data_IF_630937386514
#
_entry.id   IF_630937386514
#
_cell.length_a   1.000
_cell.length_b   1.000
_cell.length_c   1.000
_cell.angle_alpha   90.00
_cell.angle_beta   90.00
_cell.angle_gamma   90.00
#
_symmetry.space_group_name_H-M   'P 1'
#
loop_
_entity.id
_entity.type
_entity.pdbx_description
1 polymer ?
#
# COMPACT_ATOMS: atom_id res chain seq x y z
N UNK A 1 -0.77 14.65 -18.28
CA UNK A 1 -0.92 13.02 -19.21
C UNK A 1 0.48 12.76 -18.67
N UNK A 2 0.81 11.21 -18.14
CA UNK A 2 1.96 11.13 -18.06
C UNK A 2 1.77 10.20 -19.61
N UNK A 3 3.60 10.49 -20.34
CA UNK A 3 3.66 9.93 -21.52
C UNK A 3 4.47 8.35 -21.18
N UNK A 4 3.19 8.06 -21.00
CA UNK A 4 3.61 6.07 -20.70
C UNK A 4 3.92 5.89 -22.34
N UNK A 5 5.36 5.43 -22.20
CA UNK A 5 6.49 5.30 -23.50
C UNK A 5 6.01 3.95 -24.30
N UNK A 6 5.05 3.99 -25.62
CA UNK A 6 4.38 3.15 -26.25
C UNK A 6 5.76 1.94 -26.35
N UNK A 7 6.82 2.31 -26.91
CA UNK A 7 7.79 1.52 -26.50
C UNK A 7 7.63 0.55 -25.50
N UNK A 8 7.56 0.61 -24.46
CA UNK A 8 7.35 0.03 -23.23
C UNK A 8 6.03 -0.70 -23.43
N UNK A 9 4.92 -0.42 -23.55
CA UNK A 9 3.46 -1.47 -24.15
C UNK A 9 3.78 -2.02 -24.62
N UNK A 10 4.76 -2.51 -25.88
CA UNK A 10 4.96 -3.07 -26.98
C UNK A 10 5.93 -4.64 -26.02
N UNK A 11 6.87 -3.66 -25.54
CA UNK A 11 7.79 -4.42 -24.68
C UNK A 11 6.75 -5.49 -23.47
N UNK A 12 6.34 -5.00 -22.94
CA UNK A 12 5.28 -5.70 -21.94
C UNK A 12 4.11 -6.53 -22.51
N UNK A 13 3.69 -6.63 -23.54
CA UNK A 13 2.61 -7.46 -24.22
C UNK A 13 3.63 -8.79 -24.90
N UNK A 14 4.48 -8.08 -25.20
CA UNK A 14 5.85 -9.15 -25.93
C UNK A 14 6.50 -10.21 -24.53
N UNK A 15 6.72 -9.57 -23.80
CA UNK A 15 6.83 -10.41 -22.25
C UNK A 15 5.99 -11.26 -21.95
N UNK A 16 4.47 -11.01 -21.20
CA UNK A 16 3.46 -11.10 -21.17
C UNK A 16 3.00 -12.58 -22.25
N UNK A 17 3.73 -12.58 -23.84
CA UNK A 17 2.84 -13.30 -24.52
C UNK A 17 3.61 -14.67 -24.82
N UNK A 18 4.89 -14.02 -24.53
CA UNK A 18 6.01 -14.97 -24.70
C UNK A 18 6.35 -16.14 -22.83
N UNK A 19 5.67 -15.27 -22.09
CA UNK A 19 6.05 -16.21 -20.95
C UNK A 19 4.89 -17.15 -20.61
N UNK A 20 4.96 -18.82 -20.05
CA UNK A 20 4.01 -19.64 -19.85
C UNK A 20 3.98 -20.06 -18.08
N UNK A 21 4.90 -19.14 -17.31
CA UNK A 21 4.29 -19.26 -15.69
C UNK A 21 4.57 -17.32 -15.43
N UNK A 22 3.64 -17.13 -14.73
CA UNK A 22 3.71 -15.29 -14.26
C UNK A 22 3.73 -15.16 -12.67
N UNK A 23 4.64 -14.58 -12.31
CA UNK A 23 4.22 -14.58 -11.10
C UNK A 23 3.80 -12.79 -10.45
N UNK A 24 3.28 -12.74 -10.40
CA UNK A 24 3.02 -11.52 -9.82
C UNK A 24 2.87 -11.37 -7.98
N UNK A 25 3.92 -10.36 -7.87
CA UNK A 25 4.26 -9.80 -6.36
C UNK A 25 4.09 -8.88 -6.14
N UNK A 26 3.53 -8.52 -4.86
CA UNK A 26 3.40 -6.86 -4.20
C UNK A 26 4.04 -6.92 -2.52
N UNK A 27 4.22 -5.58 -2.24
CA UNK A 27 4.75 -5.56 -1.07
C UNK A 27 4.23 -6.34 0.50
N UNK A 28 5.13 -6.47 1.50
CA UNK A 28 4.78 -7.00 2.66
C UNK A 28 3.28 -6.37 3.39
N UNK A 29 2.27 -6.71 3.83
CA UNK A 29 1.54 -6.26 4.61
C UNK A 29 0.47 -5.74 3.42
N UNK A 30 0.26 -6.60 2.17
CA UNK A 30 -0.62 -6.12 1.29
C UNK A 30 -1.95 -5.02 1.70
N UNK A 31 -1.48 -4.28 1.37
CA UNK A 31 -2.82 -3.33 1.43
C UNK A 31 -4.45 -3.21 -0.16
N UNK A 32 -5.28 -2.65 0.07
CA UNK A 32 -5.73 -2.24 -1.27
C UNK A 32 -5.57 -2.11 -2.57
N UNK A 33 -4.42 -1.57 -2.72
CA UNK A 33 -3.81 -1.15 -3.96
C UNK A 33 -3.11 -2.17 -4.54
N UNK A 34 -1.94 -2.42 -3.52
CA UNK A 34 -1.12 -3.89 -3.93
C UNK A 34 -1.99 -4.92 -4.18
N UNK A 35 -3.41 -5.48 -3.78
CA UNK A 35 -4.37 -6.57 -3.84
C UNK A 35 -4.99 -6.04 -5.34
N UNK A 36 -5.26 -4.99 -5.23
CA UNK A 36 -6.49 -4.18 -6.25
C UNK A 36 -5.25 -4.15 -7.84
N UNK A 37 -4.26 -3.83 -7.73
CA UNK A 37 -3.08 -3.75 -8.76
C UNK A 37 -3.29 -5.23 -9.10
N UNK A 38 -3.00 -6.06 -8.23
CA UNK A 38 -2.71 -7.57 -8.65
C UNK A 38 -3.29 -8.33 -9.10
N UNK A 39 -4.64 -8.21 -8.50
CA UNK A 39 -5.67 -9.19 -9.18
C UNK A 39 -6.26 -8.42 -10.59
N UNK A 40 -6.01 -7.43 -10.71
CA UNK A 40 -6.78 -6.55 -12.00
C UNK A 40 -5.61 -7.37 -13.26
N UNK A 41 -3.99 -7.15 -12.64
CA UNK A 41 -3.45 -7.52 -13.80
C UNK A 41 -3.27 -9.25 -13.64
N UNK A 42 -4.11 -10.00 -12.78
CA UNK A 42 -4.06 -11.33 -12.67
C UNK A 42 -5.40 -11.73 -14.11
N UNK A 43 -6.65 -11.08 -14.06
CA UNK A 43 -7.43 -11.16 -14.70
C UNK A 43 -6.87 -10.52 -16.50
N UNK A 44 -6.51 -9.33 -16.73
CA UNK A 44 -6.23 -8.66 -17.75
C UNK A 44 -4.71 -10.04 -18.96
N UNK A 45 -4.03 -10.43 -17.72
CA UNK A 45 -3.12 -11.41 -18.30
C UNK A 45 -3.72 -12.91 -18.97
N UNK A 46 -5.10 -13.65 -17.87
CA UNK A 46 -5.88 -14.12 -18.66
C UNK A 46 -6.50 -13.72 -20.34
N UNK A 47 -6.34 -12.96 -20.70
CA UNK A 47 -6.79 -12.28 -21.72
C UNK A 47 -5.95 -12.57 -23.00
N UNK A 48 -4.72 -12.89 -22.78
CA UNK A 48 -3.85 -13.47 -23.19
C UNK A 48 -3.38 -15.08 -23.99
N UNK A 49 -4.26 -15.46 -22.99
CA UNK A 49 -4.70 -17.10 -23.37
C UNK A 49 -3.57 -18.19 -23.26
N UNK A 50 -2.26 -18.05 -23.01
CA UNK A 50 -1.36 -19.11 -23.20
C UNK A 50 -0.46 -18.91 -21.66
N UNK A 51 -0.62 -17.64 -20.69
CA UNK A 51 0.55 -18.40 -19.37
C UNK A 51 -0.19 -18.88 -18.15
N UNK A 52 0.04 -18.95 -17.29
CA UNK A 52 -0.67 -19.40 -15.77
C UNK A 52 0.07 -18.43 -15.24
N UNK A 53 -1.00 -17.82 -14.58
CA UNK A 53 -0.74 -16.53 -13.48
C UNK A 53 -0.76 -16.48 -12.27
N UNK A 54 -0.25 -16.44 -11.76
CA UNK A 54 -0.12 -16.50 -9.68
C UNK A 54 -0.05 -15.17 -9.21
N UNK A 55 -0.81 -15.10 -8.10
CA UNK A 55 -0.46 -13.74 -7.52
C UNK A 55 -0.10 -14.27 -5.79
N UNK A 56 1.72 -13.94 -5.70
CA UNK A 56 2.28 -14.23 -4.70
C UNK A 56 2.71 -13.25 -3.67
N UNK A 57 1.76 -13.18 -2.40
CA UNK A 57 2.12 -11.97 -1.27
C UNK A 57 2.55 -12.55 -0.32
N UNK A 58 3.40 -11.66 0.69
CA UNK A 58 4.18 -11.76 1.69
C UNK A 58 3.48 -12.24 2.79
N UNK A 59 2.49 -11.45 3.42
CA UNK A 59 1.54 -12.41 4.49
C UNK A 59 0.06 -11.48 3.43
N UNK A 60 -1.12 -12.29 4.93
CA UNK A 60 -2.16 -12.41 4.25
C UNK A 60 -2.73 -10.56 4.18
N UNK A 61 -4.01 -10.45 3.38
CA UNK A 61 -4.28 -9.13 3.21
C UNK A 61 -5.20 -9.36 4.51
N UNK A 62 -5.56 -7.46 4.99
CA UNK A 62 -6.44 -7.47 4.97
C UNK A 62 -8.24 -7.65 4.98
N UNK A 63 -9.08 -8.50 5.65
CA UNK A 63 -10.07 -9.03 5.91
C UNK A 63 -11.04 -8.29 4.71
N UNK A 64 -11.32 -7.18 5.06
CA UNK A 64 -11.76 -5.98 4.33
C UNK A 64 -12.05 -6.23 2.78
N UNK A 65 -10.65 -6.88 2.26
CA UNK A 65 -10.69 -7.48 0.68
C UNK A 65 -10.65 -8.68 0.41
N UNK A 66 -10.99 -9.50 1.29
CA UNK A 66 -11.99 -10.75 0.82
C UNK A 66 -12.50 -10.84 -0.23
N UNK A 67 -13.58 -9.85 -0.44
CA UNK A 67 -14.56 -9.93 -1.57
C UNK A 67 -13.61 -9.52 -3.04
N UNK A 68 -12.72 -8.90 -2.88
CA UNK A 68 -11.64 -8.90 -4.19
C UNK A 68 -10.87 -10.26 -4.30
N UNK A 69 -10.19 -10.93 -3.25
CA UNK A 69 -9.24 -12.22 -3.40
C UNK A 69 -10.24 -13.12 -3.81
N UNK A 70 -11.66 -13.12 -3.31
CA UNK A 70 -12.78 -13.93 -4.09
C UNK A 70 -13.08 -14.23 -5.44
N UNK A 71 -12.21 -13.05 -6.10
CA UNK A 71 -12.19 -13.49 -8.17
C UNK A 71 -11.52 -13.96 -8.34
N UNK A 72 -10.40 -14.50 -7.54
CA UNK A 72 -8.99 -15.30 -7.71
C UNK A 72 -9.19 -16.73 -6.98
N UNK A 73 -8.66 -17.94 -7.70
CA UNK A 73 -8.97 -19.41 -7.44
C UNK A 73 -7.65 -19.04 -6.22
N UNK A 74 -8.24 -19.71 -5.10
CA UNK A 74 -7.20 -20.15 -4.08
C UNK A 74 -6.23 -20.90 -4.69
N UNK A 75 -5.75 -21.82 -5.75
CA UNK A 75 -4.71 -22.43 -6.31
C UNK A 75 -3.74 -21.51 -7.02
N UNK A 76 -4.22 -19.98 -7.09
CA UNK A 76 -3.77 -19.46 -8.07
C UNK A 76 -3.26 -17.80 -7.11
N UNK A 77 -3.64 -17.61 -5.95
CA UNK A 77 -2.96 -16.95 -4.84
C UNK A 77 -2.41 -17.20 -3.32
N UNK A 78 -0.87 -17.71 -3.85
CA UNK A 78 -0.03 -17.79 -2.55
C UNK A 78 -0.03 -16.92 -1.48
N UNK A 79 -0.06 -17.46 -0.51
CA UNK A 79 0.65 -16.47 0.84
C UNK A 79 1.60 -17.22 1.25
N UNK A 80 2.98 -16.66 1.34
CA UNK A 80 4.14 -17.55 1.74
C UNK A 80 4.19 -17.23 3.18
N UNK A 81 3.35 -16.85 3.98
CA UNK A 81 3.29 -17.09 5.39
C UNK A 81 2.72 -18.15 6.08
N UNK A 82 1.88 -18.60 5.19
CA UNK A 82 1.24 -20.14 4.49
C UNK A 82 1.86 -20.97 4.09
N UNK A 83 2.27 -20.98 2.77
CA UNK A 83 2.91 -22.03 1.87
C UNK A 83 4.56 -21.47 1.79
N UNK A 84 5.26 -21.42 2.75
CA UNK A 84 7.00 -20.81 2.32
C UNK A 84 7.62 -21.13 0.84
N UNK A 85 7.49 -22.25 1.21
CA UNK A 85 8.08 -23.07 0.15
C UNK A 85 7.38 -23.08 -1.49
N UNK A 86 5.94 -23.20 -1.66
CA UNK A 86 5.64 -22.77 -2.53
C UNK A 86 5.48 -21.61 -3.16
N UNK A 87 5.79 -20.41 -2.48
CA UNK A 87 5.61 -19.14 -2.88
C UNK A 87 7.11 -19.04 -3.65
N UNK A 88 8.06 -19.63 -3.02
CA UNK A 88 9.78 -19.49 -3.29
C UNK A 88 9.74 -20.29 -4.44
N UNK A 89 9.15 -21.41 -5.12
CA UNK A 89 8.90 -21.96 -5.82
C UNK A 89 8.31 -21.53 -7.56
N UNK A 90 7.20 -20.90 -6.66
CA UNK A 90 6.10 -20.39 -7.72
C UNK A 90 7.26 -19.48 -8.33
N UNK A 91 8.26 -18.58 -7.49
CA UNK A 91 8.60 -17.11 -8.17
C UNK A 91 9.62 -17.92 -8.89
N UNK A 92 10.74 -18.84 -8.44
CA UNK A 92 11.78 -19.80 -9.18
C UNK A 92 11.46 -19.87 -10.35
N UNK A 93 10.01 -20.92 -10.58
CA UNK A 93 9.90 -21.27 -12.19
C UNK A 93 9.09 -20.46 -12.63
N UNK A 94 8.66 -19.30 -12.66
CA UNK A 94 8.52 -18.02 -13.27
C UNK A 94 9.52 -18.26 -14.64
N UNK A 95 8.63 -17.40 -15.45
CA UNK A 95 9.54 -16.80 -16.81
C UNK A 95 9.47 -15.35 -16.40
N UNK A 96 8.30 -14.84 -15.94
CA UNK A 96 8.31 -13.76 -15.89
C UNK A 96 7.50 -13.56 -14.60
N UNK A 97 8.67 -12.49 -13.54
CA UNK A 97 8.10 -12.13 -12.80
C UNK A 97 7.49 -10.41 -12.47
N UNK A 98 6.69 -10.39 -11.77
CA UNK A 98 6.04 -8.33 -11.99
C UNK A 98 5.49 -8.19 -10.78
N UNK A 99 6.21 -6.96 -10.56
CA UNK A 99 6.29 -6.31 -9.30
C UNK A 99 5.40 -5.25 -9.30
N UNK A 100 4.32 -5.19 -8.36
CA UNK A 100 3.18 -3.98 -8.15
C UNK A 100 3.63 -3.19 -6.96
N UNK A 101 3.28 -2.13 -7.02
CA UNK A 101 3.17 -1.48 -5.77
C UNK A 101 4.08 -1.02 -4.62
N UNK A 102 5.67 -1.34 -5.15
CA UNK A 102 6.59 -1.51 -4.16
C UNK A 102 7.83 -1.37 -4.82
N UNK A 103 8.78 0.10 -4.59
CA UNK A 103 9.90 0.29 -4.80
C UNK A 103 11.45 -0.52 -5.38
N UNK A 104 11.53 -1.60 -4.24
CA UNK A 104 12.66 -2.18 -4.18
C UNK A 104 12.08 -3.89 -3.46
N UNK A 105 12.96 -4.70 -4.11
CA UNK A 105 12.87 -5.97 -3.59
C UNK A 105 12.53 -6.36 -2.11
N UNK A 106 13.16 -5.74 -1.08
CA UNK A 106 13.58 -5.50 0.48
C UNK A 106 11.50 -5.18 0.91
N UNK A 107 11.04 -4.26 0.18
CA UNK A 107 9.63 -4.22 0.38
C UNK A 107 8.74 -5.57 0.38
N UNK A 108 9.30 -6.51 -0.38
CA UNK A 108 8.63 -7.45 -0.06
C UNK A 108 9.50 -8.54 0.83
N UNK A 109 9.55 -8.28 1.69
CA UNK A 109 10.07 -8.59 3.03
C UNK A 109 10.65 -10.21 2.21
N UNK A 110 10.24 -11.39 3.15
CA UNK A 110 10.93 -12.80 3.02
C UNK A 110 10.82 -13.09 1.38
N UNK A 111 10.08 -12.60 0.67
CA UNK A 111 10.18 -12.74 -1.16
C UNK A 111 11.65 -12.58 -1.28
N UNK A 112 12.28 -11.30 -0.50
CA UNK A 112 13.02 -10.70 -1.82
C UNK A 112 14.26 -11.75 -2.17
N UNK A 113 14.61 -12.97 -0.99
CA UNK A 113 15.46 -13.65 -1.35
C UNK A 113 15.18 -14.57 -2.90
N UNK A 114 14.09 -15.14 -2.98
CA UNK A 114 13.80 -15.49 -3.77
C UNK A 114 13.61 -14.60 -5.42
N UNK A 115 13.00 -13.47 -5.15
CA UNK A 115 12.89 -12.35 -5.93
C UNK A 115 14.53 -11.99 -6.44
N UNK A 116 15.48 -12.13 -6.10
CA UNK A 116 16.76 -11.30 -5.67
C UNK A 116 17.26 -12.75 -6.99
N UNK A 117 17.25 -13.61 -6.69
CA UNK A 117 17.60 -15.05 -6.90
C UNK A 117 17.14 -15.36 -8.06
N UNK A 118 16.08 -15.18 -8.59
CA UNK A 118 15.04 -15.72 -9.52
C UNK A 118 15.74 -15.10 -11.21
N UNK A 119 15.87 -15.86 -12.07
CA UNK A 119 16.35 -15.42 -13.39
C UNK A 119 15.12 -15.18 -14.11
N UNK A 120 14.19 -15.05 -13.94
CA UNK A 120 12.91 -14.79 -14.55
C UNK A 120 13.04 -12.97 -15.37
N UNK A 121 12.25 -12.65 -16.28
CA UNK A 121 12.52 -11.47 -16.88
C UNK A 121 11.69 -10.57 -15.83
N UNK A 122 11.95 -9.33 -14.98
CA UNK A 122 11.32 -8.71 -13.84
C UNK A 122 11.04 -7.34 -14.81
N UNK A 123 9.48 -6.88 -14.28
CA UNK A 123 8.93 -5.81 -14.50
C UNK A 123 8.13 -5.65 -13.11
N UNK A 124 8.63 -3.97 -13.06
CA UNK A 124 8.01 -3.25 -11.89
C UNK A 124 7.25 -2.03 -12.69
N UNK A 125 5.77 -2.33 -12.07
CA UNK A 125 4.68 -0.93 -12.02
C UNK A 125 4.09 -0.56 -10.20
N UNK A 126 4.89 0.68 -10.59
CA UNK A 126 5.00 1.77 -8.89
C UNK A 126 4.99 2.55 -9.12
N UNK A 127 4.56 3.55 -8.42
CA UNK A 127 4.18 4.76 -7.59
C UNK A 127 5.11 5.32 -6.65
N UNK A 128 6.38 4.62 -6.10
CA UNK A 128 6.91 4.98 -5.18
C UNK A 128 8.23 5.76 -5.19
N UNK A 129 8.14 6.87 -4.71
CA UNK A 129 10.31 7.34 -4.77
C UNK A 129 10.75 6.56 -5.15
N UNK A 130 11.90 7.11 -5.61
CA UNK A 130 12.96 6.13 -5.51
C UNK A 130 13.32 4.62 -6.05
N UNK A 131 12.69 3.58 -6.88
CA UNK A 131 12.47 2.71 -7.44
C UNK A 131 14.27 2.38 -7.96
N UNK A 132 14.74 0.96 -7.63
CA UNK A 132 16.11 0.41 -7.99
C UNK A 132 16.00 -0.43 -9.22
N UNK A 133 15.63 0.48 -10.21
CA UNK A 133 15.25 0.51 -11.71
C UNK A 133 16.32 -0.77 -12.16
N UNK A 134 17.94 -1.06 -11.73
CA UNK A 134 18.64 -1.91 -12.33
C UNK A 134 18.03 -3.09 -11.86
N UNK A 135 17.24 -3.21 -10.85
CA UNK A 135 16.76 -4.57 -10.66
C UNK A 135 15.47 -5.31 -12.16
N UNK A 136 15.21 -4.63 -12.62
CA UNK A 136 14.28 -5.06 -13.21
C UNK A 136 14.47 -4.38 -15.08
N UNK A 137 13.93 -5.84 -15.33
CA UNK A 137 14.01 -5.48 -16.97
C UNK A 137 13.40 -4.75 -17.96
N UNK A 138 12.17 -4.28 -17.75
CA UNK A 138 11.03 -3.04 -17.92
C UNK A 138 10.59 -2.17 -16.40
N UNK A 139 10.70 -1.13 -16.55
CA UNK A 139 9.93 -0.27 -15.72
C UNK A 139 8.82 0.59 -16.23
N UNK A 140 7.90 0.77 -15.26
CA UNK A 140 6.98 1.81 -15.48
C UNK A 140 6.94 2.35 -13.82
N UNK A 141 7.05 3.40 -13.46
CA UNK A 141 7.29 4.45 -12.31
C UNK A 141 6.81 5.72 -12.71
N UNK A 142 5.70 6.01 -12.02
CA UNK A 142 5.53 7.29 -12.03
C UNK A 142 5.07 7.94 -10.70
N UNK A 143 5.56 9.14 -10.19
CA UNK A 143 5.00 9.54 -8.79
C UNK A 143 3.99 10.29 -8.44
N UNK A 144 3.32 11.01 -9.93
CA UNK A 144 2.29 12.15 -10.12
C UNK A 144 1.16 11.09 -10.80
N UNK A 145 1.22 10.22 -9.85
CA UNK A 145 -0.28 9.40 -9.90
C UNK A 145 -1.08 8.90 -8.54
N UNK A 146 -1.84 8.71 -8.56
CA UNK A 146 -2.71 8.55 -6.89
C UNK A 146 -2.45 6.89 -6.69
N UNK A 147 -2.03 5.72 -7.79
CA UNK A 147 -1.83 4.40 -6.91
C UNK A 147 -1.13 3.86 -8.05
N UNK A 148 -0.91 2.38 -7.56
CA UNK A 148 -0.19 1.74 -8.76
C UNK A 148 -1.53 1.06 -9.73
N UNK A 149 -2.25 1.22 -9.22
CA UNK A 149 -3.69 0.45 -9.61
C UNK A 149 -4.14 2.17 -10.86
N UNK A 150 -4.11 3.08 -10.46
CA UNK A 150 -3.91 4.10 -11.88
C UNK A 150 -3.03 3.83 -12.49
N UNK A 151 -1.75 3.67 -12.28
CA UNK A 151 -0.79 3.75 -12.98
C UNK A 151 -1.02 2.22 -14.04
N UNK A 152 -1.48 1.27 -13.32
CA UNK A 152 -1.93 -0.18 -14.05
C UNK A 152 -2.99 0.05 -15.27
N UNK A 153 -3.89 0.60 -14.72
CA UNK A 153 -5.29 1.09 -15.91
C UNK A 153 -4.44 1.88 -16.60
N UNK A 154 -3.83 2.95 -16.86
CA UNK A 154 -3.28 3.81 -17.50
C UNK A 154 -2.36 2.67 -18.62
N UNK A 155 -1.53 1.79 -18.16
CA UNK A 155 -0.90 0.89 -19.22
C UNK A 155 -1.77 -0.07 -19.70
N UNK A 156 -2.79 -0.52 -19.19
CA UNK A 156 -3.58 -1.73 -19.72
C UNK A 156 -4.63 -0.89 -20.81
N UNK A 157 -4.63 0.30 -20.88
CA UNK A 157 -5.47 1.19 -21.74
C UNK A 157 -4.88 1.31 -22.57
N UNK A 158 -3.30 1.29 -22.77
CA UNK A 158 -2.56 1.14 -23.91
C UNK A 158 -2.32 0.05 -24.90
N UNK A 159 -2.79 -1.03 -24.45
CA UNK A 159 -2.52 -2.36 -24.91
C UNK A 159 -3.42 -2.58 -25.54
N UNK A 160 -3.48 -3.49 -26.86
CA UNK A 160 -4.21 -3.72 -27.65
C UNK A 160 -4.92 -4.49 -27.31
N UNK A 161 -4.86 -5.25 -26.72
CA UNK A 161 -6.23 -5.85 -26.09
C UNK A 161 -7.36 -5.12 -25.65
N UNK A 162 -7.24 -4.17 -24.70
CA UNK A 162 -7.96 -2.99 -24.21
C UNK A 162 -8.36 -1.65 -25.35
N UNK A 163 -7.31 -1.47 -25.73
CA UNK A 163 -7.25 -0.17 -26.90
C UNK A 163 -8.26 1.17 -27.11
N UNK A 164 -7.53 1.44 -25.38
CA UNK A 164 -8.36 2.90 -24.97
C UNK A 164 -9.83 2.31 -24.71
N UNK A 165 -10.63 1.36 -24.92
CA UNK A 165 -12.16 1.07 -24.06
C UNK A 165 -12.16 -0.26 -22.88
N UNK A 166 -12.34 1.58 -21.88
CA UNK A 166 -12.26 0.41 -20.61
C UNK A 166 -13.45 -0.51 -20.27
N UNK A 167 -14.67 -0.67 -21.33
CA UNK A 167 -15.65 -1.79 -21.44
C UNK A 167 -15.02 -3.12 -22.03
N UNK A 168 -13.51 -3.00 -22.07
CA UNK A 168 -12.91 -4.06 -22.42
C UNK A 168 -11.79 -4.62 -21.43
N UNK A 169 -11.87 -3.89 -20.19
CA UNK A 169 -11.44 -4.90 -19.11
C UNK A 169 -12.47 -5.92 -18.66
N UNK A 170 -12.17 -7.00 -18.18
CA UNK A 170 -12.64 -8.23 -17.05
C UNK A 170 -13.48 -7.28 -15.86
N UNK A 171 -14.54 -7.82 -16.11
CA UNK A 171 -15.17 -6.93 -14.96
C UNK A 171 -14.55 -6.79 -13.51
N UNK A 172 -14.06 -7.62 -13.56
CA UNK A 172 -13.39 -8.57 -11.63
C UNK A 172 -12.12 -7.60 -12.04
N UNK A 173 -11.49 -7.20 -12.78
CA UNK A 173 -9.84 -6.04 -13.37
C UNK A 173 -10.68 -5.00 -12.50
N UNK A 174 -11.53 -4.11 -13.83
CA UNK A 174 -12.53 -2.54 -13.39
C UNK A 174 -12.69 -2.91 -12.06
N UNK A 175 -12.96 -3.93 -10.99
CA UNK A 175 -13.72 -3.87 -9.60
C UNK A 175 -12.36 -3.62 -8.96
N UNK A 176 -11.48 -4.17 -9.14
CA UNK A 176 -10.25 -4.54 -8.29
C UNK A 176 -8.99 -3.02 -8.61
N UNK A 177 -9.28 -2.62 -9.54
CA UNK A 177 -8.56 -0.99 -10.07
C UNK A 177 -9.38 0.29 -9.24
N UNK A 178 -10.48 -0.15 -9.62
CA UNK A 178 -11.42 0.82 -8.08
C UNK A 178 -11.18 0.85 -6.76
N UNK A 179 -10.80 -0.22 -6.54
CA UNK A 179 -10.91 -0.51 -5.24
C UNK A 179 -9.72 -0.20 -4.60
N UNK A 180 -8.08 -0.26 -5.27
CA UNK A 180 -6.66 0.03 -5.16
C UNK A 180 -6.91 1.40 -5.67
N UNK A 181 -7.13 2.14 -6.21
CA UNK A 181 -7.19 3.99 -6.27
C UNK A 181 -8.28 4.39 -5.44
N UNK A 182 -9.22 3.59 -4.87
CA UNK A 182 -10.03 4.16 -3.60
C UNK A 182 -9.49 4.14 -2.22
N UNK A 183 -8.77 3.19 -2.31
CA UNK A 183 -8.20 2.80 -1.07
C UNK A 183 -6.82 3.20 -1.04
N UNK A 184 -5.98 3.81 -1.95
CA UNK A 184 -4.73 4.37 -1.79
C UNK A 184 -5.02 6.20 -1.60
N UNK A 185 -6.07 6.58 -1.95
CA UNK A 185 -6.40 8.20 -2.31
C UNK A 185 -7.36 8.52 -0.97
N UNK A 186 -7.44 7.02 0.01
CA UNK A 186 -8.64 7.45 1.08
C UNK A 186 -10.00 8.23 0.45
N UNK A 187 -10.45 7.25 -0.06
CA UNK A 187 -11.89 7.92 -1.16
C UNK A 187 -11.73 9.25 -1.56
N UNK A 188 -10.57 9.59 -2.41
CA UNK A 188 -10.48 10.86 -3.12
C UNK A 188 -10.07 11.73 -2.06
N UNK A 189 -9.51 11.52 -1.16
CA UNK A 189 -8.95 12.54 0.61
C UNK A 189 -7.50 12.97 -0.31
N UNK A 190 -6.82 12.23 -0.81
CA UNK A 190 -5.58 12.24 -0.92
C UNK A 190 -4.97 11.97 -2.30
N UNK A 191 -3.87 12.73 -2.28
CA UNK A 191 -2.86 12.25 -3.73
C UNK A 191 -4.36 12.25 -5.18
N UNK A 192 -5.13 12.74 -5.48
CA UNK A 192 -6.20 12.81 -6.14
C UNK A 192 -5.54 13.96 -7.11
N UNK A 193 -5.63 13.27 -8.64
CA UNK A 193 -4.97 13.82 -9.74
C UNK A 193 -6.53 14.33 -11.07
N UNK A 194 -6.50 14.94 -11.87
CA UNK A 194 -7.17 15.10 -12.91
C UNK A 194 -7.74 13.91 -13.88
N UNK A 195 -5.80 12.57 -13.64
CA UNK A 195 -6.28 11.03 -14.37
C UNK A 195 -7.02 10.60 -13.18
N UNK A 196 -7.32 10.44 -12.24
CA UNK A 196 -7.74 9.95 -10.92
C UNK A 196 -9.35 9.78 -11.27
N UNK A 197 -9.44 10.81 -11.77
CA UNK A 197 -11.36 10.94 -11.91
C UNK A 197 -11.63 10.76 -13.41
N UNK A 198 -10.70 10.66 -14.00
CA UNK A 198 -10.75 9.84 -15.76
C UNK A 198 -10.98 8.81 -15.41
N UNK A 199 -10.15 8.29 -14.68
CA UNK A 199 -9.97 6.74 -14.48
C UNK A 199 -11.68 6.27 -14.08
N UNK A 200 -11.55 7.03 -12.86
CA UNK A 200 -12.59 6.37 -12.38
C UNK A 200 -13.86 6.34 -13.11
N UNK A 201 -14.06 7.51 -13.42
CA UNK A 201 -15.46 8.04 -14.33
C UNK A 201 -15.68 6.93 -15.63
N UNK A 202 -14.57 6.33 -16.13
CA UNK A 202 -13.95 5.29 -17.23
C UNK A 202 -14.61 4.22 -16.41
N UNK A 203 -14.18 3.87 -15.31
CA UNK A 203 -14.34 2.43 -14.49
C UNK A 203 -16.03 2.21 -14.01
N UNK A 204 -16.84 3.58 -13.95
CA UNK A 204 -18.00 3.48 -13.17
C UNK A 204 -18.61 3.70 -14.76
N UNK A 205 -18.19 3.91 -15.77
CA UNK A 205 -18.87 3.33 -16.75
C UNK A 205 -19.28 1.94 -17.19
N UNK A 206 -18.46 1.47 -17.21
CA UNK A 206 -18.62 -0.20 -17.14
C UNK A 206 -19.25 -1.17 -16.24
N UNK A 207 -19.75 -0.01 -15.43
CA UNK A 207 -20.78 -0.71 -14.82
C UNK A 207 -20.26 -1.09 -13.01
N UNK A 208 -19.02 -0.65 -12.64
CA UNK A 208 -18.79 -1.15 -11.73
C UNK A 208 -19.54 -0.15 -10.01
N UNK A 209 -20.33 -1.67 -9.56
CA UNK A 209 -20.83 -0.84 -8.30
C UNK A 209 -19.65 -0.25 -7.20
N UNK A 210 -19.47 0.78 -7.29
CA UNK A 210 -18.86 2.12 -6.66
C UNK A 210 -19.56 1.86 -5.20
N UNK A 211 -20.83 2.01 -5.13
CA UNK A 211 -20.99 2.04 -3.94
C UNK A 211 -20.87 0.35 -2.76
N UNK A 212 -21.21 -0.52 -3.53
CA UNK A 212 -20.68 -1.86 -3.18
C UNK A 212 -19.07 -1.70 -2.57
N UNK A 213 -17.96 -1.31 -3.37
CA UNK A 213 -16.79 -1.30 -3.37
C UNK A 213 -16.87 0.04 -1.69
N UNK A 214 -17.36 0.51 -1.50
CA UNK A 214 -17.51 1.56 -0.21
C UNK A 214 -17.70 0.74 1.02
N UNK A 215 -19.42 0.02 0.52
CA UNK A 215 -19.64 -0.51 1.59
C UNK A 215 -18.84 -1.48 1.63
N UNK A 216 -18.31 -2.12 1.36
CA UNK A 216 -17.13 -3.58 1.89
C UNK A 216 -15.66 -3.03 2.27
N UNK A 217 -15.43 -1.72 2.12
CA UNK A 217 -14.29 -1.16 2.46
C UNK A 217 -14.33 -0.57 3.75
N UNK A 218 -15.86 0.22 3.79
CA UNK A 218 -15.76 1.21 5.04
C UNK A 218 -16.75 0.76 5.98
N UNK A 219 -17.83 -0.22 5.95
CA UNK A 219 -18.98 -0.34 6.44
C UNK A 219 -19.02 -1.79 7.16
N UNK A 220 -17.94 -2.64 7.08
CA UNK A 220 -17.76 -4.00 7.64
C UNK A 220 -16.99 -3.99 8.93
N UNK A 221 -16.71 -3.13 9.74
CA UNK A 221 -16.50 -2.71 10.81
C UNK A 221 -16.72 -3.28 11.95
N UNK A 222 -16.30 -3.84 12.94
CA UNK A 222 -16.95 -4.48 14.04
C UNK A 222 -16.95 -3.20 15.27
N UNK A 223 -18.17 -3.27 15.84
CA UNK A 223 -18.46 -2.40 17.39
C UNK A 223 -16.71 -2.10 17.99
N UNK A 224 -16.07 -3.08 18.26
CA UNK A 224 -14.75 -2.94 18.72
C UNK A 224 -13.73 -2.14 18.35
N UNK A 225 -14.05 -2.02 16.85
CA UNK A 225 -13.06 -0.56 16.34
C UNK A 225 -13.73 0.82 16.46
N UNK A 226 -14.86 0.78 16.61
CA UNK A 226 -15.78 2.02 17.36
C UNK A 226 -15.43 2.54 18.53
N UNK A 227 -15.31 1.42 19.19
CA UNK A 227 -15.48 1.85 20.97
C UNK A 227 -14.05 2.07 20.94
N UNK A 228 -12.61 1.58 20.15
CA UNK A 228 -11.78 1.42 20.26
C UNK A 228 -11.09 2.79 20.34
N UNK A 229 -11.92 3.50 19.00
CA UNK A 229 -11.57 4.57 18.59
C UNK A 229 -12.37 5.32 19.65
N UNK A 230 -12.85 5.84 20.13
CA UNK A 230 -14.00 6.58 21.11
C UNK A 230 -12.58 6.92 22.17
N UNK A 231 -12.50 5.93 22.41
CA UNK A 231 -11.33 5.61 23.76
C UNK A 231 -10.21 6.11 23.48
N UNK A 232 -9.59 6.40 22.34
CA UNK A 232 -8.43 7.05 21.74
C UNK A 232 -8.24 8.13 21.52
N UNK A 233 -9.69 8.81 20.87
CA UNK A 233 -9.96 9.90 20.85
C UNK A 233 -10.33 10.85 22.16
N UNK A 234 -11.04 10.15 23.19
CA UNK A 234 -11.15 11.04 24.26
C UNK A 234 -9.92 10.84 25.15
N UNK A 235 -9.60 9.71 25.36
CA UNK A 235 -8.68 9.60 26.55
C UNK A 235 -6.91 9.37 26.04
N UNK A 236 -6.81 8.93 25.07
CA UNK A 236 -5.08 8.75 24.64
C UNK A 236 -5.00 9.82 23.83
N UNK A 237 -5.72 10.53 23.16
CA UNK A 237 -5.30 11.60 22.11
C UNK A 237 -4.52 12.92 23.16
N UNK A 238 -3.13 13.16 23.04
CA UNK A 238 -2.61 14.04 23.27
C UNK A 238 -2.36 14.76 21.99
N UNK A 239 -2.11 16.20 21.98
CA UNK A 239 -1.61 17.23 21.04
C UNK A 239 -0.26 18.31 21.86
N UNK A 240 0.46 18.54 21.03
CA UNK A 240 1.72 19.22 21.95
C UNK A 240 1.47 20.69 21.16
N UNK A 241 2.21 21.16 22.10
CA UNK A 241 2.28 22.97 21.48
C UNK A 241 3.20 23.37 20.30
N UNK A 242 3.78 22.13 19.38
CA UNK A 242 4.36 22.06 18.08
C UNK A 242 3.37 21.67 17.28
N UNK A 243 2.07 21.15 17.26
CA UNK A 243 0.86 20.87 16.64
C UNK A 243 1.48 19.15 16.34
N UNK A 244 1.94 18.48 17.07
CA UNK A 244 1.54 17.18 16.91
C UNK A 244 0.67 16.64 18.11
N UNK A 245 -0.07 16.06 17.10
CA UNK A 245 -1.16 14.43 17.41
C UNK A 245 -0.26 13.20 17.78
N UNK A 246 -0.53 12.63 18.96
CA UNK A 246 -0.11 11.39 18.95
C UNK A 246 -1.05 10.72 19.98
N UNK A 247 -1.35 9.38 19.74
CA UNK A 247 -2.07 7.70 20.54
C UNK A 247 -1.00 6.94 20.85
N UNK A 248 -1.42 6.18 21.66
CA UNK A 248 -0.24 5.09 22.52
C UNK A 248 -1.50 4.17 22.72
N UNK A 249 -1.14 3.28 21.68
CA UNK A 249 -1.80 1.98 22.13
C UNK A 249 -1.12 1.06 22.57
N UNK A 250 -1.27 0.41 23.86
CA UNK A 250 -0.32 -0.61 24.63
C UNK A 250 -1.48 -2.20 24.47
N UNK A 251 -0.50 -3.03 24.77
CA UNK A 251 -1.63 -4.45 24.32
C UNK A 251 -2.63 -4.48 25.27
N UNK A 252 -2.80 -4.04 26.69
CA UNK A 252 -3.57 -4.34 27.49
C UNK A 252 -4.89 -3.65 26.79
N UNK A 253 -4.95 -2.30 26.75
CA UNK A 253 -6.05 -1.36 25.39
C UNK A 253 -6.43 -2.20 24.38
N UNK A 254 -5.12 -2.73 23.48
CA UNK A 254 -5.53 -3.50 22.52
C UNK A 254 -6.55 -5.13 22.68
N UNK A 255 -6.17 -5.61 23.95
CA UNK A 255 -6.68 -6.77 24.15
C UNK A 255 -8.03 -6.53 25.42
N UNK A 256 -8.27 -5.39 25.84
CA UNK A 256 -9.54 -4.61 26.00
C UNK A 256 -10.87 -4.59 25.02
N UNK A 257 -10.45 -4.10 24.26
CA UNK A 257 -10.92 -3.66 23.11
C UNK A 257 -10.95 -4.95 22.01
N UNK A 258 -10.62 -5.66 22.16
CA UNK A 258 -10.90 -7.16 21.60
C UNK A 258 -9.88 -6.69 20.29
N UNK A 259 -8.72 -5.78 19.89
CA UNK A 259 -8.70 -5.02 18.49
C UNK A 259 -7.78 -6.27 17.49
N UNK A 260 -8.41 -6.43 16.42
CA UNK A 260 -7.53 -7.25 15.75
C UNK A 260 -6.70 -6.63 14.50
N UNK A 261 -6.11 -6.90 13.44
CA UNK A 261 -5.38 -6.83 12.43
C UNK A 261 -6.25 -5.82 11.65
N UNK A 262 -5.95 -4.18 11.49
CA UNK A 262 -6.54 -3.83 10.54
C UNK A 262 -7.67 -2.65 11.26
N UNK A 263 -7.67 -2.71 12.15
CA UNK A 263 -8.97 -2.25 13.27
C UNK A 263 -8.40 -0.84 13.70
N UNK A 264 -7.41 -0.79 13.39
CA UNK A 264 -7.16 0.82 13.75
C UNK A 264 -6.53 1.29 12.11
N UNK A 265 -6.76 1.02 11.24
CA UNK A 265 -6.28 1.37 10.19
C UNK A 265 -7.04 2.86 9.75
N UNK A 266 -6.63 3.57 9.13
CA UNK A 266 -6.96 4.90 9.29
C UNK A 266 -7.15 6.27 10.55
N UNK A 267 -6.82 5.65 11.70
CA UNK A 267 -7.24 6.23 13.10
C UNK A 267 -5.96 7.37 13.09
N UNK A 268 -5.00 7.10 12.88
CA UNK A 268 -3.83 7.85 12.56
C UNK A 268 -3.87 9.20 11.99
N UNK A 269 -4.83 9.30 10.91
CA UNK A 269 -5.82 10.06 10.10
C UNK A 269 -6.62 10.94 10.83
N UNK A 270 -7.08 11.18 11.53
CA UNK A 270 -8.28 11.76 12.41
C UNK A 270 -7.33 13.31 12.85
N UNK A 271 -6.58 13.35 14.11
CA UNK A 271 -6.36 14.03 14.63
C UNK A 271 -5.80 15.35 13.58
N UNK A 272 -5.47 15.18 12.35
CA UNK A 272 -4.84 15.84 11.12
C UNK A 272 -6.06 16.84 10.58
N UNK A 273 -7.60 16.40 11.01
CA UNK A 273 -8.96 17.30 10.97
C UNK A 273 -8.68 18.67 12.17
N UNK A 274 -8.13 18.27 13.14
CA UNK A 274 -7.61 19.70 13.26
C UNK A 274 -6.88 20.47 13.19
N UNK A 275 -6.68 22.03 13.00
CA UNK A 275 -6.56 23.20 12.45
C UNK A 275 -4.79 23.14 12.73
N UNK A 276 -4.77 23.14 13.98
CA UNK A 276 -3.53 23.52 14.29
C UNK A 276 -2.59 22.12 14.53
N UNK A 277 -3.21 20.85 14.35
CA UNK A 277 -2.40 19.59 13.91
C UNK A 277 -1.49 19.92 12.93
N UNK A 278 -0.30 19.73 12.78
CA UNK A 278 0.25 19.53 11.37
C UNK A 278 1.24 17.75 11.66
N UNK A 279 0.90 16.98 12.17
CA UNK A 279 2.01 16.19 12.05
C UNK A 279 1.20 14.80 12.80
N UNK A 280 0.74 13.76 12.86
CA UNK A 280 0.19 12.95 13.94
C UNK A 280 0.59 11.16 13.68
N UNK A 281 0.60 10.90 14.94
CA UNK A 281 1.30 9.68 15.25
C UNK A 281 0.47 8.66 16.08
N UNK A 282 0.18 7.35 15.52
CA UNK A 282 0.20 6.21 16.31
C UNK A 282 1.20 4.95 16.62
N UNK A 283 1.02 4.84 17.98
CA UNK A 283 1.99 4.00 18.54
C UNK A 283 1.37 2.97 19.14
N UNK A 284 1.84 1.79 18.01
CA UNK A 284 0.43 0.46 18.62
C UNK A 284 2.00 -0.72 19.41
N UNK A 285 2.22 -1.36 20.55
CA UNK A 285 2.65 -2.09 20.72
C UNK A 285 2.33 -3.38 20.02
N UNK A 286 3.23 -3.97 19.25
CA UNK A 286 2.85 -5.51 19.14
C UNK A 286 3.87 -6.71 19.67
N UNK A 287 3.73 -7.86 19.32
CA UNK A 287 4.27 -8.76 20.26
C UNK A 287 5.86 -8.33 20.21
N UNK A 288 6.41 -8.26 18.91
CA UNK A 288 8.12 -7.82 18.70
C UNK A 288 8.54 -6.59 18.16
N UNK A 289 7.61 -5.68 18.46
CA UNK A 289 8.09 -4.08 18.59
C UNK A 289 7.02 -3.42 18.51
N UNK A 290 7.58 -1.85 18.44
CA UNK A 290 6.55 -1.06 19.03
C UNK A 290 6.64 -0.11 17.40
N UNK A 291 5.17 -0.26 16.80
CA UNK A 291 4.62 0.06 15.53
C UNK A 291 4.38 1.51 15.34
N UNK A 292 5.25 2.59 14.59
CA UNK A 292 4.44 3.68 14.64
C UNK A 292 4.03 3.77 12.92
N UNK A 293 2.31 5.00 13.05
CA UNK A 293 2.21 5.02 12.28
C UNK A 293 2.60 6.77 11.80
N UNK A 294 2.79 7.58 10.88
CA UNK A 294 3.05 8.73 10.91
C UNK A 294 1.90 9.15 9.61
N UNK A 295 1.51 10.23 9.97
CA UNK A 295 1.00 10.99 8.69
C UNK A 295 1.28 12.59 9.20
N UNK A 296 1.04 13.57 7.96
CA UNK A 296 1.43 15.06 8.24
C UNK A 296 0.59 15.75 7.08
N UNK A 297 0.38 17.18 7.55
CA UNK A 297 -0.21 17.84 6.50
C UNK A 297 1.03 18.20 5.49
N UNK A 298 0.68 19.06 4.48
CA UNK A 298 1.29 19.20 2.93
C UNK A 298 2.54 20.68 3.60
N UNK A 299 3.51 20.48 3.19
CA UNK A 299 4.31 20.96 4.31
C UNK A 299 5.50 20.68 5.36
N UNK A 300 5.14 19.51 5.71
CA UNK A 300 5.82 18.81 7.18
C UNK A 300 5.94 17.11 6.38
N UNK A 301 6.84 16.55 6.62
CA UNK A 301 7.92 15.60 5.88
C UNK A 301 7.05 14.62 7.18
N UNK A 302 6.09 13.72 7.00
CA UNK A 302 6.22 12.36 7.62
C UNK A 302 7.31 11.14 7.35
N UNK A 303 7.56 11.30 5.99
CA UNK A 303 8.98 10.42 5.55
C UNK A 303 10.47 11.18 6.24
N UNK A 304 10.50 12.25 6.14
CA UNK A 304 11.68 12.91 6.43
C UNK A 304 11.65 12.61 8.39
N UNK A 305 10.78 12.48 9.37
CA UNK A 305 10.56 12.28 10.30
C UNK A 305 10.86 10.95 10.88
N UNK A 306 10.04 10.22 9.99
CA UNK A 306 10.28 8.40 10.16
C UNK A 306 11.55 8.15 10.27
N UNK A 307 12.54 8.74 8.92
CA UNK A 307 14.09 8.15 8.81
C UNK A 307 14.82 8.61 9.64
N UNK A 308 14.61 9.76 9.72
CA UNK A 308 15.35 10.48 11.19
C UNK A 308 15.51 9.58 12.38
N UNK A 309 14.36 9.50 13.03
CA UNK A 309 13.85 9.20 14.23
C UNK A 309 13.34 7.83 14.24
N UNK A 310 12.41 7.44 13.73
CA UNK A 310 11.56 5.95 13.92
C UNK A 310 11.84 4.75 13.02
N UNK A 311 13.41 5.10 12.79
CA UNK A 311 13.74 3.43 12.15
C UNK A 311 12.63 3.32 10.62
N UNK A 312 12.17 4.07 10.03
CA UNK A 312 11.11 4.25 9.08
C UNK A 312 11.64 4.74 7.51
N UNK A 313 10.16 4.52 7.28
CA UNK A 313 10.39 5.52 5.47
C UNK A 313 8.47 5.66 4.78
N UNK A 314 8.48 6.45 4.12
CA UNK A 314 7.20 6.16 2.81
C UNK A 314 7.08 7.36 2.67
N UNK A 315 6.12 7.74 1.95
CA UNK A 315 5.23 9.02 1.00
C UNK A 315 5.66 9.90 2.33
N UNK A 316 5.69 11.01 1.54
CA UNK A 316 6.30 12.52 1.89
C UNK A 316 4.85 13.01 3.33
N UNK A 317 3.65 12.51 2.79
CA UNK A 317 2.92 13.00 4.04
C UNK A 317 2.09 11.66 4.58
N UNK A 318 2.68 10.26 3.91
CA UNK A 318 2.31 9.03 5.08
C UNK A 318 3.70 8.13 5.03
N UNK A 319 3.98 7.68 5.94
CA UNK A 319 5.13 6.99 6.40
C UNK A 319 5.18 6.36 8.14
N UNK A 320 5.49 5.17 8.02
CA UNK A 320 5.89 4.37 9.33
C UNK A 320 7.40 3.84 9.80
N UNK A 321 7.41 3.36 10.94
CA UNK A 321 8.24 3.29 11.44
C UNK A 321 8.41 2.14 12.70
N UNK A 322 9.15 2.05 13.71
CA UNK A 322 9.08 1.40 14.37
C UNK A 322 10.29 1.97 15.54
N UNK A 323 9.78 0.86 17.38
CA UNK A 323 10.67 1.76 18.14
C UNK A 323 11.36 0.79 18.42
N UNK A 324 12.61 0.20 18.67
CA UNK A 324 13.27 -0.96 18.88
C UNK A 324 13.42 -0.62 20.57
N UNK A 325 13.07 -2.06 21.17
CA UNK A 325 13.17 -2.19 22.42
C UNK A 325 14.77 -2.97 23.21
N UNK A 326 15.42 -2.19 23.87
CA UNK A 326 15.59 -1.36 24.75
C UNK A 326 16.04 -0.40 23.87
N UNK A 327 16.69 -0.44 22.78
CA UNK A 327 18.13 1.11 22.31
C UNK A 327 16.49 2.11 21.65
N UNK A 328 15.88 2.66 21.91
CA UNK A 328 14.80 3.65 21.60
C UNK A 328 14.40 3.96 22.51
N UNK A 329 14.01 2.91 23.30
CA UNK A 329 12.73 2.74 24.57
C UNK A 329 12.85 1.83 25.06
N UNK A 330 12.68 2.00 26.41
CA UNK A 330 12.51 0.41 27.45
C UNK A 330 11.27 -0.33 27.66
N UNK A 331 10.32 0.34 27.22
CA UNK A 331 8.74 -0.02 27.49
C UNK A 331 8.04 1.33 26.58
N UNK A 332 6.57 0.56 26.56
CA UNK A 332 5.85 1.42 25.90
C UNK A 332 5.22 2.26 26.74
N UNK A 333 5.42 2.63 27.81
CA UNK A 333 4.67 4.02 28.70
C UNK A 333 6.40 5.25 28.48
N UNK A 334 7.27 4.93 28.18
CA UNK A 334 7.94 5.69 26.99
C UNK A 334 7.86 6.41 25.82
N UNK A 335 6.85 6.01 25.60
CA UNK A 335 7.00 6.20 23.44
C UNK A 335 6.37 7.62 23.83
N UNK A 336 5.21 7.93 24.30
CA UNK A 336 4.91 9.52 24.70
C UNK A 336 5.97 10.43 24.42
N UNK A 337 6.94 10.45 25.62
CA UNK A 337 8.40 11.24 25.78
C UNK A 337 9.06 11.47 24.65
N UNK A 338 9.20 9.57 24.07
CA UNK A 338 9.82 9.46 22.97
C UNK A 338 9.62 10.52 21.92
N UNK A 339 8.24 10.92 21.49
CA UNK A 339 7.84 11.48 20.02
C UNK A 339 7.82 12.35 21.21
N UNK A 340 7.50 13.54 22.15
CA UNK A 340 7.46 15.11 22.26
C UNK A 340 8.90 15.25 22.12
N UNK A 341 10.06 14.87 22.57
CA UNK A 341 11.22 15.06 22.58
C UNK A 341 11.53 15.27 20.99
N UNK A 342 11.58 13.97 20.23
CA UNK A 342 12.20 13.66 18.62
C UNK A 342 11.37 14.72 17.57
N UNK A 343 10.15 14.94 17.98
CA UNK A 343 9.29 15.87 16.98
C UNK A 343 9.49 17.40 17.39
N UNK A 344 9.60 17.74 18.15
CA UNK A 344 10.40 19.47 19.07
C UNK A 344 11.95 19.24 18.07
N UNK A 345 12.78 18.29 18.16
CA UNK A 345 13.82 18.57 17.81
C UNK A 345 13.60 18.69 15.98
N UNK A 346 12.78 17.73 15.77
CA UNK A 346 12.38 17.65 14.06
C UNK A 346 12.11 19.32 14.10
N UNK A 347 10.92 19.59 14.43
CA UNK A 347 10.62 20.79 14.10
C UNK A 347 11.60 22.45 14.36
N UNK A 348 12.54 22.35 15.42
CA UNK A 348 13.45 22.97 15.69
C UNK A 348 14.21 23.02 14.49
N UNK A 349 14.98 22.16 14.12
CA UNK A 349 15.59 22.05 13.30
C UNK A 349 15.42 22.45 11.63
N UNK A 350 14.05 22.10 11.44
CA UNK A 350 13.25 22.78 10.21
C UNK A 350 12.89 24.36 10.27
N UNK A 351 12.91 24.96 11.39
CA UNK A 351 12.54 25.89 11.63
C UNK A 351 14.30 26.80 11.25
N UNK A 352 15.33 26.60 11.52
CA UNK A 352 16.68 27.20 11.26
C UNK A 352 17.00 27.09 9.85
N UNK A 353 16.91 26.16 8.91
CA UNK A 353 16.81 26.14 7.80
C UNK A 353 15.67 26.76 6.66
N UNK A 354 15.04 27.47 7.35
CA UNK A 354 14.12 28.74 6.85
C UNK A 354 14.59 29.97 6.76
N UNK A 355 15.59 30.05 7.60
CA UNK A 355 16.07 31.32 7.79
C UNK A 355 17.41 31.18 7.16
#
# INVERSE_FOLDING_TARGET
>A
MTDINFGNISRLEEFISRARRIAIVTHMKPDGDAMGSCIALYHCIGMYGSASAKIIINDRYPGYLDFLAAEVPDSDMIVHAQLPTEAETAIKDSDLVICLDFNAFHRADRLEAALTESKADKILIDHHLNPAREAFDLVFSETDISSASELLYHILMETVKIGHDASMLPPAAARALMTGMTTDTNNFANSTYPSTFRMASALLATGVDRDEILSRLYNQYGENRLRVLGHMMKDLLTITEDGVAYMVLDKATLRHYNVGEGDTEGFVNMPLSIAEVRMSFLIKEDDDRVRVSIRSKKGTSANTCARLYFNGGGHENAAGGKLNMPADITDITEAAGYIERTTHEFFTRNNEHKE
#
